data_IF_893559727594
#
_entry.id   IF_893559727594
#
_cell.length_a   1.000
_cell.length_b   1.000
_cell.length_c   1.000
_cell.angle_alpha   90.00
_cell.angle_beta   90.00
_cell.angle_gamma   90.00
#
_symmetry.space_group_name_H-M   'P 1'
#
loop_
_entity.id
_entity.type
_entity.pdbx_description
1 polymer ?
#
# COMPACT_ATOMS: atom_id res chain seq x y z
N UNK A 1 18.47 -43.60 -57.42
CA UNK A 1 18.82 -42.63 -55.72
C UNK A 1 16.90 -43.01 -55.47
N UNK A 2 17.04 -43.90 -54.48
CA UNK A 2 15.87 -44.01 -53.47
C UNK A 2 15.62 -42.48 -52.45
N UNK A 3 14.64 -42.30 -52.12
CA UNK A 3 14.25 -41.04 -51.42
C UNK A 3 12.81 -40.53 -51.95
N UNK A 4 11.60 -41.07 -50.82
CA UNK A 4 11.19 -40.83 -49.44
C UNK A 4 9.73 -41.87 -48.57
N UNK A 5 10.06 -42.57 -47.95
CA UNK A 5 9.74 -42.25 -46.65
C UNK A 5 8.47 -41.84 -46.58
N UNK A 6 7.43 -42.81 -46.31
CA UNK A 6 5.99 -42.70 -45.45
C UNK A 6 6.19 -43.44 -43.89
N UNK A 7 5.80 -42.58 -43.20
CA UNK A 7 4.54 -43.09 -42.26
C UNK A 7 3.22 -42.09 -41.59
N UNK A 8 2.20 -42.35 -42.26
CA UNK A 8 1.04 -42.36 -41.36
C UNK A 8 0.75 -42.31 -40.19
N UNK A 9 -0.17 -41.42 -39.88
CA UNK A 9 -0.57 -40.57 -38.49
C UNK A 9 -2.16 -40.77 -38.79
N UNK A 10 -2.47 -41.70 -37.45
CA UNK A 10 -4.16 -41.77 -37.92
C UNK A 10 -4.83 -40.59 -36.87
N UNK A 11 -5.12 -39.54 -37.08
CA UNK A 11 -6.64 -39.25 -36.53
C UNK A 11 -7.85 -39.99 -36.04
N UNK A 12 -7.75 -40.29 -34.78
CA UNK A 12 -8.81 -41.10 -34.35
C UNK A 12 -9.99 -39.51 -32.90
N UNK A 13 -11.06 -39.93 -33.70
CA UNK A 13 -12.16 -39.19 -33.21
C UNK A 13 -11.62 -38.86 -31.05
N UNK A 14 -12.58 -37.78 -30.66
CA UNK A 14 -13.94 -37.91 -30.01
C UNK A 14 -13.68 -36.59 -29.02
N UNK A 15 -15.29 -36.15 -29.35
CA UNK A 15 -15.95 -34.85 -28.81
C UNK A 15 -15.65 -34.99 -27.48
N UNK A 16 -15.94 -33.97 -26.40
CA UNK A 16 -16.33 -34.04 -24.66
C UNK A 16 -16.31 -32.73 -24.97
N UNK A 17 -18.13 -32.43 -24.31
CA UNK A 17 -18.66 -31.31 -23.60
C UNK A 17 -18.04 -30.56 -21.98
N UNK A 18 -17.44 -29.37 -22.26
CA UNK A 18 -17.63 -28.81 -21.13
C UNK A 18 -18.09 -27.72 -21.00
N UNK A 19 -19.65 -27.13 -20.14
CA UNK A 19 -20.01 -25.95 -19.54
C UNK A 19 -19.59 -25.48 -18.59
N UNK A 20 -19.09 -24.68 -18.50
CA UNK A 20 -18.66 -23.66 -16.94
C UNK A 20 -19.51 -22.86 -17.17
N UNK A 21 -20.68 -22.68 -16.26
CA UNK A 21 -21.25 -21.62 -15.12
C UNK A 21 -19.88 -21.48 -14.44
N UNK A 22 -20.30 -20.07 -13.87
CA UNK A 22 -19.46 -19.40 -12.60
C UNK A 22 -20.37 -18.73 -11.65
N UNK A 23 -21.27 -19.38 -11.24
CA UNK A 23 -22.16 -18.68 -9.92
C UNK A 23 -20.99 -19.03 -8.82
N UNK A 24 -21.09 -18.26 -8.26
CA UNK A 24 -20.56 -18.21 -6.76
C UNK A 24 -19.29 -17.71 -6.28
N UNK A 25 -19.18 -16.40 -5.78
CA UNK A 25 -19.30 -15.68 -4.56
C UNK A 25 -17.48 -16.58 -3.79
N UNK A 26 -16.32 -16.25 -4.33
CA UNK A 26 -15.33 -16.42 -3.38
C UNK A 26 -14.46 -14.91 -3.32
N UNK A 27 -14.59 -14.49 -2.00
CA UNK A 27 -13.68 -13.35 -1.73
C UNK A 27 -12.10 -13.65 -1.84
N UNK A 28 -11.70 -13.58 -2.80
CA UNK A 28 -9.99 -13.36 -3.45
C UNK A 28 -10.20 -11.53 -3.04
N UNK A 29 -9.06 -10.96 -2.27
CA UNK A 29 -8.87 -9.88 -2.58
C UNK A 29 -8.39 -9.72 -3.96
N UNK A 30 -8.76 -8.97 -5.05
CA UNK A 30 -8.55 -9.05 -6.25
C UNK A 30 -7.83 -7.42 -6.12
N UNK A 31 -6.17 -7.52 -5.84
CA UNK A 31 -5.25 -6.70 -6.14
C UNK A 31 -5.37 -6.25 -7.56
N UNK A 32 -6.63 -5.34 -7.47
CA UNK A 32 -7.42 -3.97 -8.41
C UNK A 32 -5.89 -3.35 -8.24
N UNK A 33 -5.44 -2.80 -9.77
CA UNK A 33 -3.68 -2.23 -10.00
C UNK A 33 -4.41 -0.88 -9.44
N UNK A 34 -4.09 -0.48 -8.50
CA UNK A 34 -5.03 0.93 -8.25
C UNK A 34 -4.36 2.03 -9.23
N UNK A 35 -5.55 2.15 -10.00
CA UNK A 35 -5.43 2.67 -10.82
C UNK A 35 -4.60 4.45 -10.13
N UNK A 36 -3.44 4.52 -11.12
CA UNK A 36 -2.96 5.56 -11.13
C UNK A 36 -3.55 7.38 -11.02
N UNK A 37 -3.56 7.83 -9.77
CA UNK A 37 -4.79 8.78 -9.39
C UNK A 37 -6.02 9.16 -8.70
N UNK A 38 -5.92 8.15 -7.70
CA UNK A 38 -6.77 7.61 -6.62
C UNK A 38 -5.95 8.66 -5.61
N UNK A 39 -6.01 9.58 -5.52
CA UNK A 39 -5.26 9.76 -3.96
C UNK A 39 -6.52 10.36 -2.84
N UNK A 40 -7.59 9.88 -2.89
CA UNK A 40 -8.59 10.13 -1.91
C UNK A 40 -8.01 8.97 -1.35
N UNK A 41 -8.14 7.03 -1.89
CA UNK A 41 -8.05 6.14 -1.78
C UNK A 41 -6.39 5.84 -1.06
N UNK A 42 -5.25 6.34 -2.07
CA UNK A 42 -4.13 6.41 -1.24
C UNK A 42 -3.64 7.25 -0.29
N UNK A 43 -4.08 8.48 0.41
CA UNK A 43 -4.58 9.03 1.45
C UNK A 43 -5.23 8.45 2.47
N UNK A 44 -6.58 7.43 1.86
CA UNK A 44 -7.30 6.83 3.29
C UNK A 44 -6.23 5.47 3.55
N UNK A 45 -5.68 4.60 2.40
CA UNK A 45 -4.61 3.54 3.44
C UNK A 45 -3.64 4.13 4.42
N UNK A 46 -3.45 5.11 3.90
CA UNK A 46 -1.95 5.76 4.35
C UNK A 46 -2.19 6.13 6.30
N UNK A 47 -3.46 7.05 6.32
CA UNK A 47 -3.95 7.02 7.65
C UNK A 47 -4.11 5.99 8.04
N UNK A 48 -4.44 4.54 7.35
CA UNK A 48 -5.19 3.42 8.34
C UNK A 48 -4.07 2.72 8.90
N UNK A 49 -3.24 2.71 7.57
CA UNK A 49 -1.71 2.22 8.20
C UNK A 49 -1.41 2.85 9.27
N UNK A 50 -1.12 3.98 9.14
CA UNK A 50 -0.44 4.75 10.77
C UNK A 50 -0.99 4.46 11.85
N UNK A 51 -2.44 4.27 12.16
CA UNK A 51 -3.70 3.94 12.99
C UNK A 51 -3.11 2.73 13.70
N UNK A 52 -2.90 1.89 12.68
CA UNK A 52 -2.34 -0.08 12.32
C UNK A 52 -0.97 0.20 13.33
N UNK A 53 -0.18 1.24 12.88
CA UNK A 53 1.43 0.85 12.97
C UNK A 53 1.12 1.59 14.87
N UNK A 54 0.48 2.56 15.79
CA UNK A 54 0.22 2.73 16.84
C UNK A 54 -0.12 1.55 17.68
N UNK A 55 -1.55 0.97 16.92
CA UNK A 55 -1.93 -0.64 17.70
C UNK A 55 -0.94 -1.20 17.77
N UNK A 56 -0.50 -1.67 17.12
CA UNK A 56 0.66 -2.59 16.76
C UNK A 56 2.05 -2.69 17.79
N UNK A 57 1.99 -1.42 17.95
CA UNK A 57 3.49 -0.71 19.06
C UNK A 57 2.41 -0.48 20.00
N UNK A 58 1.13 -0.37 20.24
CA UNK A 58 1.11 -0.34 21.56
C UNK A 58 1.51 -2.10 22.34
N UNK A 59 0.17 -2.95 21.25
CA UNK A 59 0.45 -4.49 21.50
C UNK A 59 2.05 -4.87 22.04
N UNK A 60 3.30 -4.70 20.94
CA UNK A 60 3.92 -4.68 21.40
C UNK A 60 4.67 -4.37 22.87
N UNK A 61 4.58 -3.32 23.01
CA UNK A 61 4.85 -2.72 24.36
C UNK A 61 4.39 -3.81 25.83
N UNK A 62 3.15 -4.13 25.32
CA UNK A 62 2.86 -5.80 26.54
C UNK A 62 2.96 -7.17 25.73
N UNK A 63 3.87 -6.97 24.96
CA UNK A 63 4.32 -8.58 24.45
C UNK A 63 3.27 -9.13 24.20
N UNK A 64 2.60 -8.44 23.67
CA UNK A 64 1.22 -9.50 22.42
C UNK A 64 1.55 -8.77 20.37
N UNK A 65 2.48 -8.45 20.46
CA UNK A 65 2.92 -8.14 19.16
C UNK A 65 4.92 -8.26 18.76
N UNK A 66 5.06 -8.99 18.15
CA UNK A 66 6.59 -8.85 17.78
C UNK A 66 6.95 -7.95 17.02
N UNK A 67 7.96 -7.87 17.19
CA UNK A 67 9.35 -6.71 16.38
C UNK A 67 8.96 -6.88 14.62
N UNK A 68 8.35 -8.03 14.28
CA UNK A 68 8.01 -8.92 13.17
C UNK A 68 6.80 -8.23 12.60
N UNK A 69 6.01 -8.15 13.24
CA UNK A 69 4.56 -7.33 13.08
C UNK A 69 4.43 -5.67 13.11
N UNK A 70 5.42 -5.26 14.24
CA UNK A 70 5.77 -3.45 14.14
C UNK A 70 6.22 -3.48 12.05
N UNK A 71 7.31 -4.15 12.20
CA UNK A 71 7.67 -4.29 10.75
C UNK A 71 6.91 -4.81 9.31
N UNK A 72 6.43 -5.65 9.61
CA UNK A 72 5.07 -5.45 8.54
C UNK A 72 4.26 -4.73 8.25
N UNK A 73 3.78 -3.75 9.03
CA UNK A 73 2.69 -2.64 8.91
C UNK A 73 3.81 -1.39 8.52
N UNK A 74 5.27 -1.11 8.81
CA UNK A 74 5.84 -0.19 8.65
C UNK A 74 6.51 -0.34 6.79
N UNK A 75 6.60 -1.52 6.42
CA UNK A 75 6.15 -1.75 5.04
C UNK A 75 5.11 -1.38 4.37
N UNK A 76 3.78 -1.87 4.62
CA UNK A 76 3.01 -1.13 4.24
C UNK A 76 3.04 0.27 4.19
N UNK A 77 2.90 0.78 5.36
CA UNK A 77 3.53 2.30 5.24
C UNK A 77 4.31 2.46 4.09
N UNK A 78 5.07 2.10 3.96
CA UNK A 78 6.23 2.78 2.64
C UNK A 78 5.68 2.51 1.13
N UNK A 79 5.10 1.23 1.54
CA UNK A 79 4.29 1.21 -0.33
C UNK A 79 2.97 1.70 -0.13
N UNK A 80 1.64 2.12 0.43
CA UNK A 80 1.05 3.49 0.58
C UNK A 80 1.53 4.70 0.27
N UNK A 81 2.88 4.73 1.05
CA UNK A 81 3.32 6.06 0.65
C UNK A 81 3.59 6.37 -0.56
N UNK A 82 4.33 5.24 -1.26
CA UNK A 82 4.98 5.35 -2.45
C UNK A 82 3.77 5.71 -3.27
N UNK A 83 2.74 4.83 -3.12
CA UNK A 83 1.53 4.87 -4.32
C UNK A 83 0.53 5.91 -4.16
N UNK A 84 0.72 6.99 -2.85
CA UNK A 84 0.29 8.24 -2.67
C UNK A 84 1.29 9.19 -3.60
N UNK A 85 2.16 8.98 -3.34
CA UNK A 85 3.26 10.32 -4.02
C UNK A 85 3.10 9.71 -5.36
N UNK A 86 3.09 8.65 -6.40
CA UNK A 86 2.75 8.55 -7.84
C UNK A 86 1.46 8.55 -7.96
N UNK A 87 0.51 9.02 -7.27
CA UNK A 87 -1.01 9.28 -7.12
C UNK A 87 -1.25 11.07 -7.18
N UNK A 88 -0.10 11.68 -6.69
CA UNK A 88 0.15 13.00 -6.47
C UNK A 88 0.72 13.18 -7.49
N UNK A 89 1.59 12.73 -7.77
CA UNK A 89 2.63 12.72 -8.91
C UNK A 89 2.15 13.52 -10.56
N UNK A 90 0.98 12.39 -10.59
CA UNK A 90 0.10 12.28 -11.94
C UNK A 90 -0.49 13.61 -11.84
N UNK A 91 -0.83 14.23 -10.41
CA UNK A 91 -1.81 15.83 -10.58
C UNK A 91 -0.87 16.83 -11.03
N UNK A 92 1.21 16.66 -10.39
CA UNK A 92 1.95 17.64 -10.65
C UNK A 92 1.95 18.05 -9.54
N UNK A 93 1.66 17.49 -8.15
CA UNK A 93 1.74 17.99 -6.84
C UNK A 93 2.69 17.30 -6.37
N UNK A 94 3.69 17.88 -6.21
CA UNK A 94 5.43 17.78 -5.03
C UNK A 94 5.10 17.23 -3.78
N UNK A 95 5.77 16.03 -3.25
CA UNK A 95 5.55 15.72 -2.15
C UNK A 95 7.08 15.51 -1.44
N UNK A 96 7.83 16.17 -2.18
CA UNK A 96 9.15 15.93 -1.64
C UNK A 96 9.66 16.45 -0.01
N UNK A 97 8.89 17.56 0.56
CA UNK A 97 8.62 18.02 1.63
C UNK A 97 8.53 16.52 2.82
N UNK A 98 8.03 15.24 2.35
CA UNK A 98 7.44 14.44 3.25
C UNK A 98 8.31 13.15 2.74
N UNK A 99 8.28 13.13 1.65
CA UNK A 99 10.07 11.96 1.13
C UNK A 99 11.21 11.91 2.53
N UNK A 100 11.33 12.56 3.22
CA UNK A 100 12.30 12.44 4.76
C UNK A 100 11.58 11.18 5.40
N UNK A 101 9.99 11.50 5.53
CA UNK A 101 9.30 10.90 6.71
C UNK A 101 9.22 9.27 6.95
N UNK A 102 9.39 8.72 5.77
CA UNK A 102 10.07 6.81 6.19
C UNK A 102 10.79 7.16 6.95
N UNK A 103 11.61 7.37 6.06
CA UNK A 103 13.06 7.17 7.04
C UNK A 103 13.62 7.71 8.49
N UNK A 104 12.73 9.00 8.64
CA UNK A 104 12.63 9.23 10.02
C UNK A 104 11.92 8.38 10.94
N UNK A 105 10.99 7.86 10.22
CA UNK A 105 9.70 6.82 11.35
C UNK A 105 10.65 5.65 11.53
N UNK A 106 11.60 5.13 10.63
CA UNK A 106 12.80 3.83 10.84
C UNK A 106 13.45 4.24 11.70
N UNK A 107 14.10 5.38 11.66
CA UNK A 107 15.25 5.22 12.87
C UNK A 107 14.65 5.48 14.05
N UNK A 108 12.99 6.02 14.20
CA UNK A 108 12.46 5.81 15.54
C UNK A 108 12.04 4.70 15.89
N UNK A 109 11.49 3.87 15.15
CA UNK A 109 11.37 2.19 14.75
C UNK A 109 12.42 1.98 15.59
N UNK A 110 13.29 1.56 14.60
CA UNK A 110 14.57 1.02 15.11
C UNK A 110 15.35 1.15 16.35
N UNK A 111 14.96 2.57 16.85
CA UNK A 111 15.86 3.17 18.20
C UNK A 111 14.82 2.40 19.32
N UNK A 112 13.22 2.12 19.16
CA UNK A 112 12.47 1.41 19.70
C UNK A 112 12.53 -0.01 20.47
N UNK A 113 12.23 -0.27 18.72
CA UNK A 113 13.00 -1.79 18.73
C UNK A 113 13.61 -2.28 19.32
N UNK A 114 15.15 -1.48 19.68
CA UNK A 114 16.40 -1.81 19.89
C UNK A 114 16.62 -2.67 21.67
N UNK A 115 15.27 -1.55 22.09
CA UNK A 115 14.87 -2.50 23.23
C UNK A 115 13.95 -2.86 23.76
N UNK A 116 13.96 -3.53 24.81
CA UNK A 116 12.88 -4.70 25.61
C UNK A 116 11.64 -4.12 25.77
N UNK A 117 10.52 -4.70 25.20
CA UNK A 117 9.40 -4.19 24.62
C UNK A 117 8.77 -3.67 26.28
N UNK A 118 8.59 -2.88 26.53
CA UNK A 118 7.90 -2.20 27.75
C UNK A 118 7.13 -0.75 27.43
N UNK A 119 5.95 -0.66 28.21
CA UNK A 119 5.25 0.78 28.15
C UNK A 119 6.07 1.71 27.86
N UNK A 120 6.89 1.89 29.02
CA UNK A 120 8.18 3.02 29.39
C UNK A 120 8.95 3.44 27.71
N UNK A 121 9.58 2.52 27.04
CA UNK A 121 10.41 2.40 26.13
C UNK A 121 9.30 3.14 24.63
N UNK A 122 7.68 2.56 25.04
CA UNK A 122 6.77 3.07 23.72
C UNK A 122 6.38 4.56 24.42
N UNK A 123 6.34 5.41 25.43
CA UNK A 123 6.28 6.38 26.24
C UNK A 123 7.25 7.46 25.43
N UNK A 124 8.78 6.79 25.92
CA UNK A 124 9.60 7.61 25.26
C UNK A 124 9.28 7.69 23.99
N UNK A 125 9.24 7.00 23.20
CA UNK A 125 9.28 7.12 21.31
C UNK A 125 8.03 7.92 20.86
N UNK A 126 6.73 7.21 21.27
CA UNK A 126 5.52 8.77 21.22
C UNK A 126 6.16 9.63 20.80
N UNK A 127 6.68 10.75 21.28
CA UNK A 127 6.45 12.07 20.77
C UNK A 127 7.21 12.15 19.49
N UNK A 128 8.68 11.26 19.50
CA UNK A 128 8.95 11.51 18.10
C UNK A 128 8.11 10.86 16.98
N UNK A 129 7.35 9.51 17.42
CA UNK A 129 6.09 8.89 15.83
C UNK A 129 5.36 9.94 16.04
N UNK A 130 4.85 10.80 17.22
CA UNK A 130 3.43 11.62 16.79
C UNK A 130 4.36 12.81 16.07
N UNK A 131 5.45 12.98 16.08
CA UNK A 131 5.90 13.99 15.47
C UNK A 131 5.66 14.12 13.84
N UNK A 132 6.47 12.76 13.45
CA UNK A 132 7.03 12.07 12.07
C UNK A 132 5.33 11.49 11.46
N UNK A 133 4.27 11.47 12.33
CA UNK A 133 3.24 11.11 11.85
C UNK A 133 2.18 12.32 11.75
N UNK A 134 2.09 13.28 12.70
CA UNK A 134 1.59 14.69 12.53
C UNK A 134 2.52 15.19 10.86
N UNK A 135 3.78 15.53 10.53
CA UNK A 135 4.18 15.82 9.52
C UNK A 135 3.75 15.46 8.36
N UNK A 136 3.31 13.53 8.45
CA UNK A 136 3.49 13.23 7.32
C UNK A 136 1.43 13.66 7.24
N UNK A 137 0.72 13.48 7.93
CA UNK A 137 -0.69 13.85 8.03
C UNK A 137 -0.68 15.00 7.43
N UNK A 138 -0.25 15.95 8.10
CA UNK A 138 -0.61 17.84 7.37
C UNK A 138 0.15 17.76 6.42
N UNK A 139 1.05 17.13 5.94
CA UNK A 139 1.77 17.46 4.21
C UNK A 139 0.49 16.74 3.42
N UNK A 140 0.18 15.52 3.70
CA UNK A 140 -0.79 14.74 2.90
C UNK A 140 -2.30 15.83 2.81
N UNK A 141 -2.59 16.03 4.05
CA UNK A 141 -3.93 16.78 4.34
C UNK A 141 -4.15 18.19 3.22
N UNK A 142 -2.45 19.05 3.35
CA UNK A 142 -2.42 20.23 2.89
C UNK A 142 -2.62 20.23 1.25
N UNK A 143 -1.92 18.57 0.49
CA UNK A 143 -1.77 18.20 -0.68
C UNK A 143 -2.98 18.25 -1.07
N UNK A 144 -3.82 17.24 -0.06
CA UNK A 144 -4.94 16.94 -0.97
C UNK A 144 -5.90 17.38 -0.80
N UNK A 145 -5.62 18.93 -0.18
CA UNK A 145 -6.63 20.33 0.00
C UNK A 145 -6.38 20.73 -1.64
N UNK A 146 -5.22 21.01 -2.05
CA UNK A 146 -4.69 21.76 -3.02
C UNK A 146 -5.00 20.94 -4.09
N UNK A 147 -5.25 19.27 -4.59
CA UNK A 147 -5.71 18.70 -5.38
C UNK A 147 -7.23 18.74 -5.14
N UNK A 148 -7.85 18.93 -4.10
CA UNK A 148 -9.53 18.73 -4.34
C UNK A 148 -9.71 20.60 -4.89
N UNK A 149 -8.53 20.96 -4.71
CA UNK A 149 -9.61 22.97 -5.18
C UNK A 149 -9.09 22.41 -6.83
N UNK A 150 -7.85 22.06 -7.17
CA UNK A 150 -7.49 21.41 -8.68
C UNK A 150 -8.67 20.97 -9.43
N UNK A 151 -9.04 19.81 -8.75
CA UNK A 151 -10.07 18.77 -9.61
C UNK A 151 -11.30 19.52 -9.19
N UNK A 152 -11.49 20.30 -8.40
CA UNK A 152 -12.92 20.97 -8.44
C UNK A 152 -13.19 22.53 -9.36
N UNK A 153 -11.80 22.98 -9.60
CA UNK A 153 -11.76 23.91 -10.79
C UNK A 153 -11.85 23.41 -12.61
N UNK A 154 -11.95 22.47 -12.45
CA UNK A 154 -11.95 21.39 -13.80
C UNK A 154 -13.51 21.00 -14.10
N UNK A 155 -14.82 21.24 -13.57
CA UNK A 155 -15.90 20.25 -13.99
C UNK A 155 -16.51 20.57 -14.86
N UNK A 156 -16.10 21.00 -16.06
CA UNK A 156 -16.78 21.22 -17.70
C UNK A 156 -16.10 21.53 -18.60
N UNK A 157 -14.90 21.12 -18.89
CA UNK A 157 -14.23 21.16 -20.16
C UNK A 157 -13.92 20.03 -21.16
N UNK A 158 -15.04 19.00 -21.23
CA UNK A 158 -15.09 18.55 -22.58
C UNK A 158 -16.76 18.08 -22.31
N UNK A 159 -17.55 18.58 -22.69
CA UNK A 159 -19.26 18.18 -22.99
C UNK A 159 -19.28 18.45 -24.93
#
# INVERSE_FOLDING_TARGET
>A
MQDDGNPSVPAYRRSTSSSNTSDGSQGGHVFSPAMPGDVSTSVHNLLLATKQLQAVLEQWSVGRASETDVSDVYVQIGTDFNTAVQAFAYHRIDLSDIHCVPTELRTTLESCLAEDPSPEVLAASLPDLRTTLVKLLRGLLCRQQEWRRRTQQYPFLYR
#
